data_IF_522717675026
#
_entry.id   IF_522717675026
#
_cell.length_a   1.000
_cell.length_b   1.000
_cell.length_c   1.000
_cell.angle_alpha   90.00
_cell.angle_beta   90.00
_cell.angle_gamma   90.00
#
_symmetry.space_group_name_H-M   'P 1'
#
loop_
_entity.id
_entity.type
_entity.pdbx_description
1 polymer ?
#
# COMPACT_ATOMS: atom_id res chain seq x y z
N UNK A 1 -40.34 -7.46 -28.57
CA UNK A 1 -39.16 -6.99 -27.45
C UNK A 1 -39.79 -5.83 -26.79
N UNK A 2 -40.11 -5.48 -25.54
CA UNK A 2 -40.23 -4.21 -25.48
C UNK A 2 -38.76 -3.50 -25.17
N UNK A 3 -38.43 -2.56 -25.91
CA UNK A 3 -37.10 -1.82 -25.11
C UNK A 3 -37.56 -1.24 -24.44
N UNK A 4 -36.93 -1.59 -23.27
CA UNK A 4 -36.89 -0.63 -21.62
C UNK A 4 -36.20 0.52 -21.91
N UNK A 5 -37.11 1.82 -21.78
CA UNK A 5 -36.59 3.14 -22.03
C UNK A 5 -35.81 3.46 -20.63
N UNK A 6 -34.51 3.70 -20.52
CA UNK A 6 -33.53 3.80 -19.53
C UNK A 6 -34.31 5.66 -19.14
N UNK A 7 -34.76 5.10 -17.73
CA UNK A 7 -34.88 6.50 -17.37
C UNK A 7 -34.29 7.55 -16.63
N UNK A 8 -33.95 8.89 -17.52
CA UNK A 8 -33.50 9.81 -16.80
C UNK A 8 -32.42 9.57 -15.63
N UNK A 9 -33.05 9.06 -14.71
CA UNK A 9 -32.87 8.87 -13.15
C UNK A 9 -31.19 7.75 -13.28
N UNK A 10 -31.80 6.79 -13.90
CA UNK A 10 -31.01 5.98 -14.26
C UNK A 10 -29.64 5.99 -15.36
N UNK A 11 -29.64 6.79 -16.13
CA UNK A 11 -28.91 7.42 -16.89
C UNK A 11 -27.46 7.99 -15.72
N UNK A 12 -28.47 9.12 -14.66
CA UNK A 12 -27.58 9.76 -13.79
C UNK A 12 -26.95 8.96 -13.00
N UNK A 13 -27.61 8.32 -12.27
CA UNK A 13 -27.06 7.17 -11.65
C UNK A 13 -25.65 6.46 -11.93
N UNK A 14 -25.84 5.98 -12.94
CA UNK A 14 -24.76 4.94 -13.98
C UNK A 14 -23.68 6.00 -14.22
N UNK A 15 -23.93 6.92 -14.46
CA UNK A 15 -22.95 8.46 -14.69
C UNK A 15 -22.12 8.52 -13.54
N UNK A 16 -22.75 8.72 -12.04
CA UNK A 16 -22.09 8.80 -11.23
C UNK A 16 -21.27 7.74 -10.46
N UNK A 17 -21.49 6.18 -10.43
CA UNK A 17 -20.92 5.54 -10.29
C UNK A 17 -19.58 5.01 -10.91
N UNK A 18 -19.98 5.55 -12.41
CA UNK A 18 -18.66 5.39 -13.68
C UNK A 18 -17.66 5.99 -13.04
N UNK A 19 -18.36 7.32 -13.09
CA UNK A 19 -16.98 8.33 -12.34
C UNK A 19 -16.68 8.46 -11.15
N UNK A 20 -17.01 8.18 -10.02
CA UNK A 20 -16.46 7.32 -8.90
C UNK A 20 -15.69 5.66 -8.46
N UNK A 21 -16.42 5.17 -9.84
CA UNK A 21 -15.51 3.45 -9.92
C UNK A 21 -14.32 4.35 -10.82
N UNK A 22 -14.26 5.23 -11.87
CA UNK A 22 -12.85 5.45 -12.66
C UNK A 22 -12.10 6.29 -11.68
N UNK A 23 -12.04 7.13 -10.69
CA UNK A 23 -11.64 7.74 -9.97
C UNK A 23 -10.92 6.76 -8.77
N UNK A 24 -11.63 5.50 -8.10
CA UNK A 24 -11.36 5.01 -7.18
C UNK A 24 -10.15 3.90 -7.64
N UNK A 25 -10.39 3.54 -9.48
CA UNK A 25 -9.47 2.75 -9.92
C UNK A 25 -7.97 3.64 -10.24
N UNK A 26 -8.11 4.40 -11.09
CA UNK A 26 -7.17 5.11 -10.61
C UNK A 26 -6.29 5.41 -9.78
N UNK A 27 -6.87 5.74 -8.69
CA UNK A 27 -6.19 6.41 -7.15
C UNK A 27 -5.56 5.01 -6.59
N UNK A 28 -6.26 3.81 -6.90
CA UNK A 28 -5.72 2.23 -6.69
C UNK A 28 -4.45 1.74 -7.69
N UNK A 29 -4.58 2.50 -8.70
CA UNK A 29 -3.80 2.15 -9.72
C UNK A 29 -2.27 3.02 -9.76
N UNK A 30 -2.31 4.33 -8.92
CA UNK A 30 -1.56 5.01 -8.72
C UNK A 30 -0.49 4.25 -7.29
N UNK A 31 -1.17 4.27 -6.53
CA UNK A 31 -1.12 3.95 -5.26
C UNK A 31 -0.30 2.53 -5.23
N UNK A 32 -0.99 1.67 -6.24
CA UNK A 32 0.14 -0.06 -6.49
C UNK A 32 1.58 0.36 -7.30
N UNK A 33 1.35 1.44 -8.32
CA UNK A 33 2.49 1.63 -9.29
C UNK A 33 3.63 2.05 -8.38
N UNK A 34 3.52 3.57 -7.25
CA UNK A 34 4.22 3.86 -6.34
C UNK A 34 4.45 2.71 -5.52
N UNK A 35 3.65 1.91 -4.84
CA UNK A 35 4.16 0.89 -3.96
C UNK A 35 5.19 0.08 -4.50
N UNK A 36 4.76 -0.67 -5.51
CA UNK A 36 5.77 -1.45 -6.21
C UNK A 36 7.08 -0.94 -6.66
N UNK A 37 7.36 -0.28 -7.41
CA UNK A 37 8.21 0.69 -7.30
C UNK A 37 9.33 1.10 -6.08
N UNK A 38 8.54 1.28 -4.72
CA UNK A 38 9.39 1.78 -3.91
C UNK A 38 10.14 0.66 -3.05
N UNK A 39 9.23 -0.65 -2.99
CA UNK A 39 9.47 -2.10 -2.07
C UNK A 39 11.02 -2.46 -2.34
N UNK A 40 11.68 -2.28 -3.96
CA UNK A 40 13.04 -2.54 -3.88
C UNK A 40 13.80 -1.01 -3.58
N UNK A 41 13.49 0.06 -3.85
CA UNK A 41 14.40 1.12 -3.38
C UNK A 41 14.56 1.48 -2.11
N UNK A 42 13.31 0.56 -1.19
CA UNK A 42 13.17 0.91 0.21
C UNK A 42 14.16 -0.26 1.33
N UNK A 43 14.46 -1.19 0.19
CA UNK A 43 15.04 -2.20 1.17
C UNK A 43 17.04 -1.86 0.05
N UNK A 44 16.65 -1.43 -0.75
CA UNK A 44 18.47 -0.78 -0.78
C UNK A 44 18.76 0.36 0.06
N UNK A 45 17.78 1.46 0.29
CA UNK A 45 18.37 2.43 0.98
C UNK A 45 18.29 2.45 2.60
N UNK A 46 17.89 1.06 3.01
CA UNK A 46 17.73 0.50 4.39
C UNK A 46 19.04 -0.30 4.37
N UNK A 47 19.55 -0.84 3.41
CA UNK A 47 20.77 -1.78 3.75
C UNK A 47 21.95 -1.08 3.79
N UNK A 48 21.90 0.28 2.53
CA UNK A 48 22.96 1.42 2.80
C UNK A 48 22.85 2.03 4.15
N UNK A 49 21.84 2.15 4.39
CA UNK A 49 21.90 2.69 5.82
C UNK A 49 22.77 1.78 7.23
N UNK A 50 22.07 0.50 6.65
CA UNK A 50 22.91 -0.53 7.93
C UNK A 50 24.05 -0.70 7.46
N UNK A 51 25.09 0.10 6.20
CA UNK A 51 26.34 0.11 5.62
C UNK A 51 26.78 0.99 6.78
N UNK A 52 26.21 2.03 6.40
CA UNK A 52 26.72 3.46 6.93
C UNK A 52 26.94 3.16 8.49
N UNK A 53 26.32 2.53 9.54
CA UNK A 53 26.14 2.26 10.74
C UNK A 53 27.26 1.37 11.27
N UNK A 54 27.57 0.42 10.40
CA UNK A 54 28.49 -0.78 10.83
C UNK A 54 29.99 -0.20 10.28
N UNK A 55 30.11 0.49 9.73
CA UNK A 55 31.55 1.35 9.01
C UNK A 55 31.96 2.24 10.14
N UNK A 56 30.68 3.42 10.23
CA UNK A 56 30.71 3.91 11.61
C UNK A 56 31.77 3.18 12.83
N UNK A 57 30.39 2.37 13.09
CA UNK A 57 31.13 1.65 14.64
C UNK A 57 32.62 0.66 14.38
N UNK A 58 32.38 0.20 13.01
CA UNK A 58 34.23 -0.08 13.05
C UNK A 58 35.11 0.90 13.13
N UNK A 59 34.82 2.07 12.38
CA UNK A 59 35.81 2.97 12.55
C UNK A 59 35.90 3.67 14.32
N UNK A 60 34.91 4.09 14.79
CA UNK A 60 35.04 4.45 16.15
C UNK A 60 35.80 3.73 16.94
N UNK A 61 35.45 1.92 16.98
CA UNK A 61 36.22 0.92 17.71
C UNK A 61 36.12 1.33 18.75
N UNK A 62 34.78 1.39 19.39
CA UNK A 62 34.27 1.74 20.86
C UNK A 62 32.55 1.10 20.64
N UNK A 63 32.39 0.78 22.08
CA UNK A 63 31.50 0.13 22.30
C UNK A 63 30.32 1.56 22.90
N UNK A 64 29.30 2.19 22.11
CA UNK A 64 28.71 3.38 22.60
C UNK A 64 27.80 3.34 23.60
N UNK A 65 27.57 2.35 24.05
CA UNK A 65 27.02 1.41 25.71
C UNK A 65 27.68 2.02 26.70
N UNK A 66 28.96 1.34 26.18
CA UNK A 66 29.86 0.87 27.65
C UNK A 66 31.28 1.97 27.74
N UNK A 67 31.59 2.53 26.84
CA UNK A 67 32.74 3.49 26.06
C UNK A 67 33.85 2.69 26.05
N UNK A 68 33.89 1.39 26.28
CA UNK A 68 34.98 0.17 26.09
C UNK A 68 35.65 0.20 24.31
N UNK A 69 36.55 -0.08 24.15
CA UNK A 69 37.07 -0.49 22.89
C UNK A 69 36.87 -1.91 22.76
N UNK A 70 36.16 -1.95 21.25
CA UNK A 70 36.00 -2.96 20.73
C UNK A 70 37.15 -3.72 19.98
N UNK A 71 37.20 -4.93 20.81
CA UNK A 71 38.86 -5.67 20.28
C UNK A 71 38.07 -7.03 19.32
N UNK A 72 38.65 -6.37 18.04
CA UNK A 72 38.31 -7.65 16.83
C UNK A 72 37.11 -7.38 16.39
N UNK A 73 37.27 -8.77 15.32
CA UNK A 73 36.07 -7.99 14.35
C UNK A 73 34.60 -8.68 15.01
N UNK A 74 34.48 -9.56 15.81
CA UNK A 74 33.73 -10.52 16.30
C UNK A 74 33.03 -9.69 17.19
N UNK A 75 33.90 -8.79 17.86
CA UNK A 75 33.00 -7.87 18.81
C UNK A 75 32.31 -6.49 18.34
N UNK A 76 32.72 -5.96 17.24
CA UNK A 76 32.25 -5.56 16.22
C UNK A 76 31.05 -5.83 16.04
N UNK A 77 30.86 -6.69 14.76
CA UNK A 77 29.37 -7.88 14.50
C UNK A 77 28.48 -7.86 15.70
N UNK A 78 29.21 -8.07 16.89
CA UNK A 78 27.89 -8.73 18.09
C UNK A 78 27.13 -7.61 18.48
N UNK A 79 28.03 -6.49 18.27
CA UNK A 79 27.37 -5.43 19.21
C UNK A 79 26.53 -4.62 18.37
N UNK A 80 26.93 -4.94 17.28
CA UNK A 80 26.24 -4.17 15.96
C UNK A 80 24.51 -4.41 16.01
N UNK A 81 25.25 -6.12 15.32
CA UNK A 81 23.56 -7.27 15.53
C UNK A 81 22.85 -6.74 16.97
N UNK A 82 23.22 -7.19 17.91
CA UNK A 82 22.49 -6.62 19.62
C UNK A 82 22.13 -5.00 19.33
N UNK A 83 22.51 -4.37 18.39
CA UNK A 83 21.76 -2.91 18.92
C UNK A 83 21.11 -2.37 17.55
N UNK A 84 20.47 -3.61 16.71
CA UNK A 84 20.22 -3.02 14.96
C UNK A 84 18.68 -4.05 15.60
N UNK A 85 17.27 -2.72 15.58
CA UNK A 85 16.44 -3.15 15.59
C UNK A 85 15.77 -3.45 13.92
N UNK A 86 15.49 -4.81 14.06
CA UNK A 86 14.80 -5.23 12.42
C UNK A 86 13.77 -5.32 12.65
N UNK A 87 13.50 -5.20 11.20
CA UNK A 87 12.21 -4.69 10.86
C UNK A 87 11.70 -6.37 10.72
N UNK A 88 9.96 -6.53 9.68
CA UNK A 88 9.43 -7.53 9.57
C UNK A 88 10.17 -7.78 7.79
N UNK A 89 10.89 -9.48 8.34
CA UNK A 89 11.34 -10.38 7.05
C UNK A 89 13.12 -9.47 7.05
N UNK A 90 13.56 -8.90 7.95
CA UNK A 90 15.04 -8.25 8.12
C UNK A 90 15.69 -9.36 8.90
N UNK A 91 17.14 -9.62 8.84
CA UNK A 91 17.43 -9.65 9.83
C UNK A 91 19.49 -9.85 9.73
N UNK A 92 20.17 -9.86 10.53
CA UNK A 92 21.43 -9.47 10.04
C UNK A 92 22.11 -10.56 10.22
N UNK A 93 23.50 -11.28 9.90
CA UNK A 93 24.07 -12.67 10.21
C UNK A 93 25.91 -11.79 10.24
N UNK A 94 26.54 -12.17 11.44
CA UNK A 94 27.87 -12.32 11.34
C UNK A 94 28.83 -13.20 11.13
N UNK A 95 29.54 -13.17 9.90
CA UNK A 95 30.51 -13.95 9.58
C UNK A 95 31.88 -13.52 10.20
N UNK A 96 32.63 -14.64 11.25
CA UNK A 96 33.96 -14.58 11.23
C UNK A 96 34.93 -15.65 10.64
N UNK A 97 36.15 -15.04 10.25
CA UNK A 97 36.99 -16.35 10.30
C UNK A 97 38.41 -15.56 9.90
N UNK A 98 38.92 -16.34 9.87
CA UNK A 98 40.99 -16.16 9.10
C UNK A 98 41.25 -16.27 7.84
N UNK A 99 42.53 -16.21 7.26
CA UNK A 99 42.24 -16.28 5.52
C UNK A 99 41.74 -17.38 4.93
N UNK A 100 41.52 -18.38 5.39
CA UNK A 100 40.96 -19.51 4.76
C UNK A 100 39.80 -19.78 5.20
N UNK A 101 39.19 -19.91 5.93
CA UNK A 101 37.60 -20.12 6.74
C UNK A 101 37.21 -19.46 7.38
N UNK A 102 35.83 -18.92 6.89
CA UNK A 102 34.85 -18.06 7.36
C UNK A 102 33.42 -18.69 8.01
N UNK A 103 33.07 -18.62 8.98
CA UNK A 103 32.18 -19.45 9.58
C UNK A 103 30.83 -18.23 10.03
N UNK A 104 29.87 -18.70 10.31
CA UNK A 104 28.71 -17.89 10.92
C UNK A 104 29.17 -17.83 12.44
N UNK A 105 29.13 -16.57 12.98
CA UNK A 105 29.25 -16.63 14.28
C UNK A 105 27.85 -15.77 14.89
N UNK A 106 27.69 -15.24 14.09
CA UNK A 106 26.06 -14.16 14.80
C UNK A 106 25.10 -14.01 14.17
N UNK A 107 24.34 -14.20 14.48
CA UNK A 107 22.78 -14.62 14.38
C UNK A 107 21.81 -12.92 14.80
N UNK A 108 20.93 -12.19 14.19
CA UNK A 108 19.77 -11.94 14.61
C UNK A 108 19.09 -12.33 15.74
N UNK A 109 19.01 -11.49 16.68
CA UNK A 109 18.37 -11.96 17.92
C UNK A 109 17.07 -13.18 17.74
N UNK A 110 16.90 -14.04 18.97
CA UNK A 110 16.07 -15.09 18.91
C UNK A 110 14.38 -14.94 18.88
N UNK A 111 14.22 -13.01 19.37
CA UNK A 111 13.06 -12.61 18.83
C UNK A 111 12.51 -12.30 17.58
N UNK A 112 13.40 -12.65 16.14
CA UNK A 112 13.10 -12.49 14.68
C UNK A 112 12.35 -13.63 14.45
N UNK A 113 11.65 -13.10 13.77
CA UNK A 113 10.43 -14.21 13.31
C UNK A 113 10.94 -14.82 11.87
N UNK A 114 12.05 -13.82 11.59
CA UNK A 114 13.07 -14.20 9.92
C UNK A 114 14.26 -15.17 10.13
N UNK A 115 14.31 -16.14 9.31
CA UNK A 115 15.74 -16.98 9.91
C UNK A 115 16.19 -16.95 8.66
N UNK A 116 16.79 -16.30 7.79
CA UNK A 116 17.95 -16.58 6.53
C UNK A 116 18.77 -17.41 6.92
N UNK A 117 19.27 -18.00 8.34
CA UNK A 117 20.13 -18.80 8.07
C UNK A 117 19.39 -20.20 7.97
N UNK A 118 18.64 -20.40 7.99
CA UNK A 118 18.00 -21.74 7.59
C UNK A 118 18.17 -21.78 6.26
N UNK A 119 18.17 -20.76 5.39
CA UNK A 119 17.99 -21.32 3.72
C UNK A 119 19.75 -21.69 3.65
N UNK A 120 19.58 -22.52 3.18
CA UNK A 120 21.45 -23.45 2.96
C UNK A 120 21.33 -22.90 1.66
N UNK A 121 20.82 -22.58 0.60
CA UNK A 121 21.02 -21.79 -0.52
C UNK A 121 22.10 -20.46 -0.37
N UNK A 122 20.86 -19.77 0.42
CA UNK A 122 21.11 -18.20 0.57
C UNK A 122 22.61 -18.36 1.43
N UNK A 123 22.84 -19.48 2.62
CA UNK A 123 23.80 -19.16 3.11
C UNK A 123 24.67 -19.73 2.21
N UNK A 124 24.98 -20.41 1.16
CA UNK A 124 26.06 -21.26 0.61
C UNK A 124 26.21 -19.85 -0.18
N UNK A 125 26.01 -18.64 -0.77
CA UNK A 125 25.88 -17.94 -1.76
C UNK A 125 26.81 -16.75 -0.63
N UNK A 126 25.53 -16.43 0.45
CA UNK A 126 26.68 -15.18 1.30
C UNK A 126 27.68 -15.77 1.90
N UNK A 127 28.56 -17.08 1.92
CA UNK A 127 29.59 -17.48 2.78
C UNK A 127 30.21 -17.25 1.63
N UNK A 128 30.07 -17.71 0.63
CA UNK A 128 30.92 -17.84 -0.69
C UNK A 128 31.82 -16.21 -0.74
N UNK A 129 31.05 -14.72 -0.34
CA UNK A 129 31.06 -13.86 -0.24
C UNK A 129 31.72 -12.84 0.42
N UNK A 130 31.10 -13.42 1.60
CA UNK A 130 32.15 -13.14 3.13
C UNK A 130 33.28 -12.58 3.67
N UNK A 131 34.17 -13.66 2.21
CA UNK A 131 35.08 -12.99 1.83
C UNK A 131 36.01 -12.07 1.00
N UNK A 132 34.58 -11.33 0.39
CA UNK A 132 35.19 -10.10 -0.55
C UNK A 132 35.61 -8.70 0.36
N UNK A 133 36.33 -7.98 -0.29
CA UNK A 133 36.97 -7.23 0.10
C UNK A 133 36.14 -6.22 -0.17
N UNK A 134 34.98 -6.30 -0.66
CA UNK A 134 34.35 -4.62 -1.16
C UNK A 134 32.88 -4.86 -0.74
N UNK A 135 32.17 -3.76 -0.12
CA UNK A 135 30.40 -3.67 -0.15
C UNK A 135 29.73 -4.20 -1.13
N UNK A 136 29.00 -5.60 -1.27
CA UNK A 136 28.21 -5.63 -2.18
C UNK A 136 27.16 -5.92 -2.00
N UNK A 137 25.66 -5.15 -2.76
CA UNK A 137 24.35 -5.10 -2.43
C UNK A 137 23.90 -6.26 -3.97
N UNK A 138 23.34 -7.14 -3.63
CA UNK A 138 22.74 -8.22 -4.57
C UNK A 138 21.45 -8.20 -4.42
N UNK A 139 20.74 -9.09 -5.20
CA UNK A 139 19.28 -9.71 -5.07
C UNK A 139 19.92 -11.23 -5.06
N UNK A 140 19.44 -12.41 -4.28
CA UNK A 140 19.68 -13.89 -4.17
C UNK A 140 18.27 -14.13 -4.27
N UNK A 141 18.05 -14.72 -5.25
CA UNK A 141 16.68 -16.04 -5.36
C UNK A 141 16.95 -17.30 -4.93
N UNK A 142 15.98 -17.87 -4.03
CA UNK A 142 15.95 -19.18 -3.59
C UNK A 142 14.95 -19.91 -3.98
N UNK A 143 14.75 -20.73 -3.52
CA UNK A 143 13.29 -21.76 -3.76
C UNK A 143 12.61 -21.04 -2.90
N UNK A 144 13.01 -20.53 -1.35
CA UNK A 144 12.22 -19.97 -0.72
C UNK A 144 11.89 -18.81 -0.73
N UNK A 145 12.82 -18.35 -1.26
CA UNK A 145 12.22 -16.64 -1.48
C UNK A 145 13.12 -15.46 -2.04
N UNK A 146 13.10 -14.49 -2.18
CA UNK A 146 13.75 -13.58 -2.79
C UNK A 146 14.38 -12.45 -2.23
N UNK A 147 15.92 -12.48 -1.84
CA UNK A 147 16.36 -12.18 -0.94
C UNK A 147 17.17 -10.81 -1.49
N UNK A 148 16.98 -9.77 -1.14
CA UNK A 148 17.74 -8.74 -1.00
C UNK A 148 19.10 -8.60 -0.13
N UNK A 149 20.36 -8.88 -0.75
CA UNK A 149 21.13 -8.92 0.30
C UNK A 149 22.15 -7.91 0.33
N UNK A 150 23.00 -7.39 1.75
CA UNK A 150 24.30 -6.07 1.65
C UNK A 150 24.99 -7.25 2.48
N UNK A 151 26.36 -7.36 1.69
CA UNK A 151 27.73 -8.42 2.42
C UNK A 151 28.52 -6.89 2.25
N UNK A 152 28.68 -6.53 3.74
CA UNK A 152 29.73 -5.72 4.14
C UNK A 152 31.25 -6.04 4.68
N UNK A 153 32.22 -6.52 4.47
CA UNK A 153 33.63 -6.83 4.77
C UNK A 153 33.76 -5.43 6.25
N UNK A 154 34.24 -6.38 7.11
CA UNK A 154 35.21 -6.18 8.16
C UNK A 154 36.38 -6.09 8.77
N UNK A 155 37.21 -5.86 8.92
CA UNK A 155 38.25 -5.85 9.27
C UNK A 155 39.20 -5.47 10.71
N UNK A 156 39.80 -6.22 10.75
CA UNK A 156 39.92 -6.23 12.35
C UNK A 156 41.49 -6.70 13.31
N UNK A 157 42.81 -6.23 12.54
CA UNK A 157 43.69 -7.35 12.92
C UNK A 157 44.17 -8.13 11.89
N UNK A 158 44.38 -9.36 12.40
CA UNK A 158 44.15 -11.04 11.76
C UNK A 158 42.97 -11.11 11.62
N UNK A 159 41.92 -10.99 11.68
CA UNK A 159 40.94 -11.57 11.34
C UNK A 159 40.11 -10.83 10.57
N UNK A 160 39.67 -11.59 9.62
CA UNK A 160 38.27 -11.24 8.72
C UNK A 160 36.78 -11.84 9.06
N UNK A 161 36.05 -10.65 8.36
CA UNK A 161 34.68 -11.22 8.85
C UNK A 161 33.88 -10.23 7.91
N UNK A 162 32.75 -10.37 7.98
CA UNK A 162 31.18 -9.24 7.32
C UNK A 162 30.26 -9.21 7.88
N UNK A 163 29.36 -8.70 7.90
CA UNK A 163 28.10 -8.29 7.95
C UNK A 163 27.06 -7.99 7.08
N UNK A 164 26.38 -9.62 6.92
CA UNK A 164 25.16 -9.72 6.17
C UNK A 164 23.92 -9.61 6.59
N UNK A 165 23.32 -8.18 6.04
CA UNK A 165 21.98 -8.10 5.91
C UNK A 165 21.26 -8.44 5.22
N UNK A 166 20.05 -9.26 5.65
CA UNK A 166 19.59 -9.93 4.56
C UNK A 166 18.24 -9.39 4.29
N UNK A 167 17.88 -8.46 3.38
CA UNK A 167 15.69 -8.60 3.59
C UNK A 167 14.89 -9.64 2.86
N UNK A 168 14.00 -9.92 2.99
CA UNK A 168 13.14 -10.64 2.35
C UNK A 168 11.86 -10.45 1.42
N UNK A 169 12.05 -9.62 0.46
CA UNK A 169 11.52 -8.79 -0.54
C UNK A 169 9.93 -9.78 -0.56
N UNK A 170 9.85 -10.52 -0.62
CA UNK A 170 8.31 -11.41 -0.24
C UNK A 170 7.74 -10.95 0.80
N UNK A 171 8.08 -10.45 2.37
CA UNK A 171 7.84 -10.08 3.57
C UNK A 171 7.03 -8.51 2.98
N UNK A 172 7.92 -7.96 2.08
CA UNK A 172 7.80 -6.72 1.62
C UNK A 172 6.53 -6.66 0.57
N UNK A 173 6.72 -7.47 -0.08
CA UNK A 173 5.36 -7.81 -0.99
C UNK A 173 4.04 -7.65 -0.52
N UNK A 174 4.01 -8.97 0.26
CA UNK A 174 2.99 -9.32 0.94
C UNK A 174 2.19 -8.33 2.14
N UNK A 175 2.93 -7.08 2.66
CA UNK A 175 2.35 -6.24 3.47
C UNK A 175 1.89 -5.24 2.30
N UNK A 176 2.46 -4.78 1.08
CA UNK A 176 1.56 -4.07 -0.23
C UNK A 176 0.59 -5.08 -0.29
N UNK A 177 0.43 -6.07 -0.35
CA UNK A 177 -0.62 -6.97 -1.18
C UNK A 177 -1.64 -6.46 0.42
N UNK A 178 -1.58 -6.80 1.06
CA UNK A 178 -2.71 -6.33 2.43
C UNK A 178 -3.17 -4.97 2.73
N UNK A 179 -2.36 -3.97 1.98
CA UNK A 179 -2.94 -2.67 2.09
C UNK A 179 -3.61 -2.58 1.32
N UNK A 180 -3.35 -2.86 0.14
CA UNK A 180 -4.09 -3.45 -1.33
C UNK A 180 -5.18 -4.02 -1.26
N UNK A 181 -5.42 -5.28 -0.12
CA UNK A 181 -6.62 -5.92 0.04
C UNK A 181 -7.15 -4.45 1.00
N UNK A 182 -6.95 -3.90 1.77
CA UNK A 182 -7.59 -2.96 2.75
C UNK A 182 -8.20 -1.86 1.17
N UNK A 183 -7.53 -1.58 0.37
CA UNK A 183 -8.28 -0.46 -0.01
C UNK A 183 -9.21 -0.92 -1.35
N UNK A 184 -9.14 -1.93 -1.64
CA UNK A 184 -9.98 -2.38 -2.18
C UNK A 184 -11.52 -2.74 -2.15
N UNK A 185 -10.85 -3.48 -0.73
CA UNK A 185 -12.24 -3.72 0.22
C UNK A 185 -12.79 -2.12 0.68
N UNK A 186 -12.15 -1.20 0.71
CA UNK A 186 -12.97 0.41 1.19
C UNK A 186 -13.44 1.35 -0.09
N UNK A 187 -12.73 0.53 -1.05
CA UNK A 187 -13.30 1.57 -2.48
C UNK A 187 -14.22 0.89 -3.54
N UNK A 188 -14.76 -1.30 -2.49
CA UNK A 188 -15.99 -1.74 -3.00
C UNK A 188 -17.24 -0.58 -2.16
N UNK A 189 -16.76 -0.27 -0.94
CA UNK A 189 -17.75 0.22 -0.21
C UNK A 189 -18.17 1.02 -0.28
N UNK A 190 -17.61 1.93 -0.58
CA UNK A 190 -17.55 3.63 -0.97
C UNK A 190 -18.31 3.58 -2.39
N UNK A 191 -18.08 2.52 -3.36
CA UNK A 191 -19.10 2.05 -4.45
C UNK A 191 -20.58 1.87 -4.41
N UNK A 192 -20.59 0.93 -3.37
CA UNK A 192 -21.85 0.56 -3.02
C UNK A 192 -22.56 1.42 -2.08
N UNK A 193 -21.66 2.34 -1.31
CA UNK A 193 -22.82 3.59 -0.80
C UNK A 193 -22.75 4.90 -1.33
N UNK A 194 -22.45 4.95 -2.85
CA UNK A 194 -22.70 5.92 -3.71
C UNK A 194 -23.74 5.73 -4.28
N UNK A 195 -23.94 4.43 -4.35
CA UNK A 195 -24.99 3.96 -5.73
C UNK A 195 -25.97 3.69 -4.74
N UNK A 196 -25.74 3.60 -3.31
CA UNK A 196 -27.36 3.66 -2.08
C UNK A 196 -27.92 5.17 -2.30
N UNK A 197 -26.55 5.65 -2.12
CA UNK A 197 -27.27 7.16 -1.92
C UNK A 197 -27.44 7.82 -3.42
N UNK A 198 -26.94 7.52 -4.34
CA UNK A 198 -27.35 7.89 -5.95
C UNK A 198 -28.76 7.34 -5.79
N UNK A 199 -29.06 6.00 -5.68
CA UNK A 199 -30.55 5.60 -5.85
C UNK A 199 -31.43 6.39 -4.70
N UNK A 200 -31.05 6.26 -3.64
CA UNK A 200 -32.13 7.45 -2.98
C UNK A 200 -32.27 8.49 -3.31
N UNK A 201 -31.35 9.75 -3.46
CA UNK A 201 -31.58 10.84 -3.96
C UNK A 201 -32.39 10.84 -5.73
N UNK A 202 -32.01 9.86 -6.43
CA UNK A 202 -32.41 10.27 -7.69
C UNK A 202 -34.25 9.97 -7.81
N UNK A 203 -34.29 8.89 -6.92
CA UNK A 203 -35.76 7.86 -7.03
C UNK A 203 -36.58 9.91 -5.72
N UNK A 204 -35.71 10.21 -4.49
CA UNK A 204 -36.58 11.34 -4.18
C UNK A 204 -36.69 12.69 -4.90
N UNK A 205 -35.68 12.79 -5.32
CA UNK A 205 -35.22 14.58 -6.48
C UNK A 205 -36.53 14.30 -7.95
N UNK A 206 -36.66 12.79 -8.06
CA UNK A 206 -37.30 12.72 -9.66
C UNK A 206 -39.08 12.35 -9.45
N UNK A 207 -39.26 12.21 -8.14
CA UNK A 207 -41.06 12.14 -7.56
C UNK A 207 -41.59 12.85 -8.11
N UNK A 208 -41.45 14.40 -7.92
CA UNK A 208 -42.41 15.53 -7.81
C UNK A 208 -41.83 15.64 -9.72
N UNK A 209 -41.41 15.51 -10.44
CA UNK A 209 -41.39 15.77 -12.00
C UNK A 209 -42.29 14.31 -12.21
N UNK A 210 -42.16 13.11 -11.77
CA UNK A 210 -43.40 12.41 -12.43
C UNK A 210 -44.67 12.60 -12.30
N UNK A 211 -45.07 12.97 -10.96
CA UNK A 211 -46.28 13.69 -10.34
C UNK A 211 -46.74 14.88 -11.05
N UNK A 212 -45.69 16.18 -11.76
CA UNK A 212 -46.15 16.76 -12.52
C UNK A 212 -46.78 16.19 -13.93
N UNK A 213 -45.38 15.49 -14.24
CA UNK A 213 -46.09 14.92 -15.73
C UNK A 213 -47.35 14.24 -15.82
N UNK A 214 -47.78 13.43 -14.76
CA UNK A 214 -48.83 12.98 -14.68
C UNK A 214 -49.86 13.74 -14.30
N UNK A 215 -50.00 14.89 -13.89
CA UNK A 215 -50.70 15.63 -13.51
C UNK A 215 -51.06 16.66 -14.99
N UNK A 216 -49.86 16.94 -15.61
CA UNK A 216 -50.09 17.17 -16.81
C UNK A 216 -50.69 16.35 -17.81
N UNK A 217 -50.81 14.73 -18.15
CA UNK A 217 -51.06 14.20 -18.58
C UNK A 217 -53.22 14.16 -18.60
N UNK A 218 -53.40 14.03 -17.22
CA UNK A 218 -54.64 14.16 -16.60
C UNK A 218 -55.09 15.50 -17.09
N UNK A 219 -54.58 16.27 -17.27
CA UNK A 219 -55.13 17.34 -17.90
C UNK A 219 -56.04 17.16 -19.01
N UNK A 220 -57.06 16.32 -19.72
CA UNK A 220 -57.36 16.41 -21.10
C UNK A 220 -58.23 17.84 -21.44
N UNK A 221 -58.84 17.53 -22.48
CA UNK A 221 -59.35 19.00 -22.59
C UNK A 221 -61.04 19.05 -22.40
N UNK A 222 -61.22 18.45 -21.89
CA UNK A 222 -62.26 18.04 -20.56
C UNK A 222 -62.60 18.53 -19.07
N UNK A 223 -61.25 18.51 -18.31
CA UNK A 223 -61.00 19.03 -17.69
C UNK A 223 -59.87 20.01 -16.97
N UNK A 224 -60.13 21.20 -17.16
CA UNK A 224 -59.26 22.07 -16.83
C UNK A 224 -59.62 22.30 -15.08
N UNK A 225 -60.31 22.02 -14.64
CA UNK A 225 -60.61 22.16 -12.93
C UNK A 225 -59.27 21.48 -11.99
N UNK A 226 -58.54 20.69 -12.66
CA UNK A 226 -57.31 19.97 -11.64
C UNK A 226 -56.05 20.78 -11.86
N UNK A 227 -56.10 21.09 -10.59
CA UNK A 227 -54.63 21.65 -9.93
C UNK A 227 -53.04 21.38 -9.68
N UNK A 228 -52.43 21.57 -9.96
CA UNK A 228 -50.64 21.13 -9.56
C UNK A 228 -50.90 21.28 -8.40
N UNK A 229 -50.80 20.26 -7.59
CA UNK A 229 -50.12 20.47 -5.66
C UNK A 229 -48.56 21.41 -5.89
N UNK A 230 -48.84 22.26 -5.20
CA UNK A 230 -47.58 22.96 -4.65
C UNK A 230 -47.47 22.72 -3.56
N UNK A 231 -46.16 21.70 -3.29
CA UNK A 231 -45.66 21.38 -1.91
C UNK A 231 -44.04 21.63 -2.33
N UNK A 232 -43.68 22.79 -1.19
CA UNK A 232 -42.13 22.45 -0.90
C UNK A 232 -41.43 24.01 -1.16
N UNK A 233 -40.30 24.32 -1.33
CA UNK A 233 -39.76 25.69 -1.39
C UNK A 233 -38.83 26.05 -2.34
N UNK A 234 -38.60 25.07 -3.55
CA UNK A 234 -37.63 24.95 -4.16
C UNK A 234 -38.45 25.27 -6.37
N UNK A 235 -37.27 25.18 -6.76
CA UNK A 235 -37.21 25.50 -7.84
C UNK A 235 -38.91 24.77 -8.75
N UNK A 236 -38.87 23.95 -8.37
CA UNK A 236 -40.23 22.90 -9.20
C UNK A 236 -41.53 23.80 -8.41
N UNK A 237 -41.08 23.90 -7.16
CA UNK A 237 -42.67 24.83 -6.64
C UNK A 237 -43.04 26.21 -6.97
N UNK A 238 -41.76 27.00 -7.82
CA UNK A 238 -42.15 27.93 -8.76
C UNK A 238 -42.53 27.57 -10.32
N UNK A 239 -42.45 26.40 -10.61
CA UNK A 239 -42.79 25.70 -12.14
C UNK A 239 -44.67 24.87 -12.00
N UNK A 240 -44.74 24.93 -10.66
CA UNK A 240 -46.10 24.70 -10.34
C UNK A 240 -47.07 25.69 -10.64
N UNK A 241 -46.57 26.88 -9.55
CA UNK A 241 -46.86 28.00 -9.60
C UNK A 241 -47.90 28.37 -10.82
N UNK A 242 -46.33 28.48 -11.99
CA UNK A 242 -46.40 29.29 -13.03
C UNK A 242 -47.53 28.29 -14.00
N UNK A 243 -47.56 26.66 -13.94
CA UNK A 243 -48.77 26.32 -14.74
C UNK A 243 -50.06 26.38 -13.88
N UNK A 244 -50.00 26.05 -12.80
CA UNK A 244 -51.72 26.99 -12.38
C UNK A 244 -51.69 28.12 -12.71
N UNK A 245 -51.17 29.24 -12.73
CA UNK A 245 -51.13 30.52 -12.74
C UNK A 245 -51.79 30.14 -14.70
N UNK A 246 -50.98 29.70 -15.81
CA UNK A 246 -51.13 29.30 -16.76
C UNK A 246 -52.72 28.67 -17.13
N UNK A 247 -53.01 27.89 -16.34
CA UNK A 247 -54.36 26.92 -16.08
C UNK A 247 -55.76 28.07 -15.50
N UNK A 248 -55.66 29.08 -14.78
CA UNK A 248 -56.26 30.45 -14.30
C UNK A 248 -56.52 31.21 -15.38
N UNK A 249 -55.83 30.80 -16.75
CA UNK A 249 -56.04 32.14 -17.69
C UNK A 249 -57.39 31.38 -18.94
N UNK A 250 -56.98 30.18 -19.05
CA UNK A 250 -58.17 29.66 -19.71
C UNK A 250 -59.34 29.26 -19.42
#
# INVERSE_FOLDING_TARGET
MPTRTITIGTRVMWAIVLVASIALITCGAIVWALGHTSVSADATNRLEHSRDRIRELAADGTDPSSGQPLEGVSAVLRVHIQRTAEGPGEAELGFVGTSSDTELTWVSSDNVSFRPEEDTDLLKRVTSQAAASESVIETVRTPSSNYRVLIVPVQGGSQHGALVHVIDLKVAESQLQRTMAFYTAAAVFTVALVTGLAWFGVERLLRPIEQLRRATESIGEEDLTTRVPVKGRDDLTALAAAVNRMLDRV
#
